data_IF_042858275643
#
_entry.id   IF_042858275643
#
_cell.length_a   1.000
_cell.length_b   1.000
_cell.length_c   1.000
_cell.angle_alpha   90.00
_cell.angle_beta   90.00
_cell.angle_gamma   90.00
#
_symmetry.space_group_name_H-M   'P 1'
#
loop_
_entity.id
_entity.type
_entity.pdbx_description
1 polymer ?
#
# COMPACT_ATOMS: atom_id res chain seq x y z
N UNK A 1 -22.29 -12.30 7.55
CA UNK A 1 -22.26 -13.10 8.84
C UNK A 1 -22.77 -12.26 10.22
N UNK A 2 -23.18 -10.82 10.89
CA UNK A 2 -23.70 -10.46 12.00
C UNK A 2 -24.86 -10.86 12.95
N UNK A 3 -25.93 -11.52 11.89
CA UNK A 3 -26.83 -12.06 12.12
C UNK A 3 -27.00 -13.23 13.29
N UNK A 4 -25.87 -14.32 12.83
CA UNK A 4 -25.53 -15.91 13.18
C UNK A 4 -24.97 -15.77 14.58
N UNK A 5 -25.16 -14.37 15.38
CA UNK A 5 -24.30 -14.45 16.87
C UNK A 5 -25.08 -14.56 17.83
N UNK A 6 -26.42 -14.77 17.60
CA UNK A 6 -27.92 -14.78 18.85
C UNK A 6 -28.33 -16.95 18.22
N UNK A 7 -27.84 -16.97 17.21
CA UNK A 7 -28.56 -18.46 16.45
C UNK A 7 -27.54 -19.40 16.74
N UNK A 8 -26.03 -19.37 17.02
CA UNK A 8 -25.33 -20.09 17.63
C UNK A 8 -25.05 -21.22 16.37
N UNK A 9 -24.47 -22.16 16.57
CA UNK A 9 -24.01 -23.50 16.35
C UNK A 9 -23.30 -23.44 14.70
N UNK A 10 -22.52 -22.31 14.59
CA UNK A 10 -21.48 -22.70 13.76
C UNK A 10 -20.27 -21.93 13.93
N UNK A 11 -19.53 -22.00 13.32
CA UNK A 11 -18.11 -22.13 13.52
C UNK A 11 -17.35 -20.56 13.62
N UNK A 12 -18.29 -19.88 12.30
CA UNK A 12 -18.08 -18.23 12.37
C UNK A 12 -17.80 -17.32 13.92
N UNK A 13 -19.39 -17.93 14.59
CA UNK A 13 -19.01 -17.77 15.82
C UNK A 13 -18.69 -17.26 16.56
N UNK A 14 -17.55 -17.76 16.42
CA UNK A 14 -15.87 -17.93 17.19
C UNK A 14 -15.62 -16.37 17.26
N UNK A 15 -15.72 -15.34 16.29
CA UNK A 15 -15.44 -13.91 15.90
C UNK A 15 -16.48 -12.96 16.49
N UNK A 16 -17.61 -13.85 16.53
CA UNK A 16 -18.81 -12.72 17.14
C UNK A 16 -18.93 -13.10 18.46
N UNK A 17 -19.68 -13.97 18.87
CA UNK A 17 -20.33 -14.09 20.09
C UNK A 17 -19.75 -16.14 20.38
N UNK A 18 -18.71 -16.01 21.13
CA UNK A 18 -18.08 -17.33 22.02
C UNK A 18 -18.99 -18.30 22.38
N UNK A 19 -19.78 -17.65 22.53
CA UNK A 19 -21.00 -18.98 23.26
C UNK A 19 -21.67 -20.15 22.61
N UNK A 20 -21.53 -19.39 21.25
CA UNK A 20 -22.17 -19.93 19.76
C UNK A 20 -21.87 -21.28 20.01
N UNK A 21 -20.46 -21.26 20.21
CA UNK A 21 -19.60 -22.74 19.83
C UNK A 21 -20.06 -24.01 21.15
N UNK A 22 -20.78 -23.10 22.29
CA UNK A 22 -21.51 -24.19 23.11
C UNK A 22 -22.64 -24.78 23.16
N UNK A 23 -23.32 -24.70 22.24
CA UNK A 23 -24.28 -24.89 21.40
C UNK A 23 -24.08 -26.74 20.48
N UNK A 24 -22.79 -26.89 20.47
CA UNK A 24 -22.47 -28.12 19.75
C UNK A 24 -22.47 -29.17 20.59
N UNK A 25 -22.97 -30.30 20.13
CA UNK A 25 -23.11 -31.71 21.08
C UNK A 25 -22.89 -32.89 20.08
N UNK A 26 -21.77 -32.32 19.29
CA UNK A 26 -20.33 -33.22 18.15
C UNK A 26 -19.49 -32.58 17.26
N UNK A 27 -18.29 -32.99 17.85
CA UNK A 27 -17.67 -32.83 16.72
C UNK A 27 -17.82 -32.18 15.33
N UNK A 28 -17.41 -31.16 14.80
CA UNK A 28 -17.60 -31.00 13.43
C UNK A 28 -16.43 -30.16 13.02
N UNK A 29 -15.97 -29.87 11.44
CA UNK A 29 -15.12 -29.23 10.47
C UNK A 29 -15.83 -28.57 9.34
N UNK A 30 -15.01 -27.52 8.95
CA UNK A 30 -16.09 -26.56 8.38
C UNK A 30 -14.52 -26.34 7.39
N UNK A 31 -14.74 -26.05 6.40
CA UNK A 31 -13.73 -25.62 5.05
C UNK A 31 -14.72 -24.78 4.31
N UNK A 32 -14.14 -23.75 3.57
CA UNK A 32 -14.16 -22.97 2.23
C UNK A 32 -13.39 -22.49 1.31
N UNK A 33 -13.94 -22.65 0.00
CA UNK A 33 -12.89 -21.54 -0.91
C UNK A 33 -13.68 -20.58 -1.66
N UNK A 34 -13.42 -19.61 -2.22
CA UNK A 34 -14.14 -18.75 -3.11
C UNK A 34 -12.88 -18.42 -4.16
N UNK A 35 -13.73 -18.22 -5.64
CA UNK A 35 -13.25 -17.26 -6.34
C UNK A 35 -13.33 -15.59 -6.15
N UNK A 36 -12.81 -14.64 -5.90
CA UNK A 36 -12.65 -13.28 -6.06
C UNK A 36 -12.78 -12.40 -7.67
N UNK A 37 -13.34 -11.53 -7.56
CA UNK A 37 -13.16 -10.89 -8.76
C UNK A 37 -13.30 -9.10 -8.46
N UNK A 38 -11.95 -8.75 -8.49
CA UNK A 38 -11.96 -7.38 -8.40
C UNK A 38 -11.51 -6.37 -9.93
N UNK A 39 -12.55 -6.01 -9.68
CA UNK A 39 -12.54 -5.24 -10.85
C UNK A 39 -12.31 -3.46 -10.28
N UNK A 40 -11.31 -2.95 -10.98
CA UNK A 40 -11.24 -1.58 -10.46
C UNK A 40 -10.97 -0.57 -11.57
N UNK A 41 -11.92 0.67 -11.88
CA UNK A 41 -12.02 1.57 -12.80
C UNK A 41 -10.76 2.99 -12.29
N UNK A 42 -10.20 3.26 -13.22
CA UNK A 42 -9.22 4.44 -12.80
C UNK A 42 -9.92 5.41 -13.66
N UNK A 43 -9.88 6.38 -13.40
CA UNK A 43 -9.71 8.08 -14.22
C UNK A 43 -8.61 8.88 -14.48
N UNK A 44 -8.26 8.89 -16.04
CA UNK A 44 -7.06 10.13 -16.01
C UNK A 44 -7.44 11.20 -16.92
N UNK A 45 -7.63 12.38 -16.66
CA UNK A 45 -7.58 13.09 -18.11
C UNK A 45 -8.89 13.03 -18.91
N UNK A 46 -9.58 12.36 -18.26
CA UNK A 46 -11.04 12.26 -18.76
C UNK A 46 -10.65 11.12 -19.67
N UNK A 47 -9.77 10.05 -19.71
CA UNK A 47 -9.93 8.50 -20.11
C UNK A 47 -10.16 7.29 -18.65
N UNK A 48 -11.09 6.42 -18.72
CA UNK A 48 -10.93 5.57 -18.22
C UNK A 48 -10.03 3.91 -18.52
N UNK A 49 -9.50 3.47 -17.25
CA UNK A 49 -8.82 2.80 -17.08
C UNK A 49 -9.47 1.06 -16.73
N UNK A 50 -9.51 0.31 -16.81
CA UNK A 50 -10.15 -0.95 -16.52
C UNK A 50 -8.94 -1.78 -15.73
N UNK A 51 -8.67 -2.07 -14.68
CA UNK A 51 -7.75 -3.19 -14.12
C UNK A 51 -8.42 -4.28 -13.71
N UNK A 52 -9.00 -5.41 -14.25
CA UNK A 52 -9.38 -6.56 -13.64
C UNK A 52 -8.34 -7.56 -13.06
N UNK A 53 -8.95 -8.43 -11.68
CA UNK A 53 -7.61 -9.35 -11.09
C UNK A 53 -9.16 -10.44 -10.72
N UNK A 54 -8.74 -11.84 -11.54
CA UNK A 54 -9.34 -13.17 -10.87
C UNK A 54 -8.77 -13.84 -9.79
N UNK A 55 -8.87 -14.28 -8.39
CA UNK A 55 -7.87 -14.98 -7.77
C UNK A 55 -8.92 -15.88 -6.81
N UNK A 56 -8.71 -17.25 -6.61
CA UNK A 56 -8.96 -17.91 -6.24
C UNK A 56 -8.21 -17.98 -4.64
N UNK A 57 -9.64 -18.14 -3.55
CA UNK A 57 -8.88 -17.37 -2.19
C UNK A 57 -9.54 -18.80 -1.12
N UNK A 58 -8.42 -19.46 -0.47
CA UNK A 58 -8.99 -19.83 1.02
C UNK A 58 -9.70 -19.38 1.81
N UNK A 59 -10.48 -19.26 2.17
CA UNK A 59 -11.71 -18.49 2.71
C UNK A 59 -11.33 -18.77 4.76
N UNK A 60 -11.83 -20.32 4.37
CA UNK A 60 -11.74 -20.62 5.67
C UNK A 60 -11.30 -21.87 6.06
N UNK A 61 -10.79 -22.10 6.98
CA UNK A 61 -11.04 -24.09 8.31
C UNK A 61 -11.40 -23.63 9.29
N UNK A 62 -12.00 -24.18 10.00
CA UNK A 62 -12.15 -24.60 11.26
C UNK A 62 -12.99 -25.89 11.68
N UNK A 63 -12.33 -26.09 12.96
CA UNK A 63 -13.03 -27.47 13.46
C UNK A 63 -13.24 -27.14 14.74
N UNK A 64 -14.72 -27.95 15.22
CA UNK A 64 -14.92 -27.88 16.71
C UNK A 64 -15.12 -29.35 17.50
N UNK A 65 -14.40 -29.48 18.68
CA UNK A 65 -14.23 -30.85 19.14
C UNK A 65 -15.03 -30.54 20.85
N UNK A 66 -15.88 -31.47 20.09
CA UNK A 66 -17.16 -31.32 21.46
C UNK A 66 -17.34 -32.52 22.59
N UNK A 67 -17.05 -32.64 23.95
CA UNK A 67 -16.65 -33.08 24.32
C UNK A 67 -18.15 -33.55 25.45
N UNK A 68 -19.07 -34.64 26.02
CA UNK A 68 -19.92 -34.86 26.83
C UNK A 68 -18.99 -35.11 27.99
N UNK A 69 -19.71 -33.98 28.79
CA UNK A 69 -19.23 -34.31 30.54
C UNK A 69 -19.91 -35.39 31.20
N UNK A 70 -21.74 -34.85 31.10
CA UNK A 70 -22.78 -35.51 31.66
C UNK A 70 -24.05 -35.56 31.51
N UNK A 71 -24.90 -36.45 31.69
CA UNK A 71 -25.91 -36.19 31.84
C UNK A 71 -26.80 -35.74 33.07
N UNK A 72 -26.27 -35.82 33.81
CA UNK A 72 -26.91 -35.42 35.11
C UNK A 72 -26.27 -34.37 36.34
N UNK A 73 -24.86 -33.88 35.51
CA UNK A 73 -23.85 -32.84 35.61
C UNK A 73 -24.87 -31.50 35.46
N UNK A 74 -24.72 -29.91 36.03
CA UNK A 74 -24.72 -28.86 35.42
C UNK A 74 -24.33 -28.96 34.49
N UNK A 75 -22.69 -28.97 34.36
CA UNK A 75 -22.17 -28.75 33.16
C UNK A 75 -22.29 -30.42 31.92
N UNK A 76 -22.88 -29.48 30.80
CA UNK A 76 -23.27 -30.99 30.24
C UNK A 76 -22.01 -31.24 29.15
N UNK A 77 -21.40 -30.52 28.45
CA UNK A 77 -20.72 -30.43 27.52
C UNK A 77 -19.49 -29.25 27.89
N UNK A 78 -18.25 -29.77 27.04
CA UNK A 78 -17.17 -28.79 27.32
C UNK A 78 -16.76 -28.61 26.07
N UNK A 79 -17.17 -27.70 24.74
CA UNK A 79 -16.29 -27.64 23.61
C UNK A 79 -14.91 -26.75 23.26
N UNK A 80 -14.37 -27.25 22.63
CA UNK A 80 -12.49 -26.30 21.73
C UNK A 80 -13.03 -26.52 20.62
N UNK A 81 -12.97 -24.80 19.89
CA UNK A 81 -13.10 -24.31 18.84
C UNK A 81 -11.74 -23.96 18.34
N UNK A 82 -11.61 -24.51 16.57
CA UNK A 82 -10.15 -23.43 16.66
C UNK A 82 -10.75 -23.10 14.94
N UNK A 83 -10.48 -21.67 14.20
CA UNK A 83 -10.83 -21.66 13.18
C UNK A 83 -9.94 -20.43 12.45
N UNK A 84 -9.78 -20.48 11.47
CA UNK A 84 -8.69 -19.82 10.53
C UNK A 84 -10.22 -19.57 9.93
N UNK A 85 -9.20 -18.17 9.51
CA UNK A 85 -10.38 -17.34 7.95
C UNK A 85 -9.21 -16.10 7.48
N UNK A 86 -9.85 -15.56 6.43
CA UNK A 86 -9.23 -14.33 6.20
C UNK A 86 -10.57 -13.25 6.23
N UNK A 87 -9.35 -12.52 7.14
CA UNK A 87 -10.55 -11.81 7.25
C UNK A 87 -10.79 -10.30 6.40
N UNK A 88 -9.54 -10.14 5.91
CA UNK A 88 -9.77 -8.74 4.51
C UNK A 88 -8.64 -9.40 3.53
N UNK A 89 -8.90 -9.07 2.53
CA UNK A 89 -8.01 -9.44 1.37
C UNK A 89 -8.13 -7.70 0.34
N UNK A 90 -6.58 -7.26 0.73
CA UNK A 90 -5.67 -6.24 -0.51
C UNK A 90 -5.69 -6.46 -2.02
N UNK A 91 -6.18 -7.56 -2.60
CA UNK A 91 -5.58 -7.52 -3.96
C UNK A 91 -6.54 -6.13 -4.63
N UNK A 92 -5.59 -5.90 -5.45
CA UNK A 92 -6.55 -4.37 -6.05
C UNK A 92 -5.07 -4.07 -7.13
N UNK A 93 -5.93 -4.16 -8.30
CA UNK A 93 -4.87 -3.64 -9.85
C UNK A 93 -5.51 -2.09 -10.24
N UNK A 94 -4.23 -1.69 -10.39
CA UNK A 94 -4.27 0.03 -10.50
C UNK A 94 -3.30 0.34 -11.99
N UNK A 95 -4.00 0.98 -12.92
CA UNK A 95 -3.50 1.17 -14.25
C UNK A 95 -3.66 3.15 -14.45
N UNK A 96 -3.33 3.58 -14.99
CA UNK A 96 -2.95 4.84 -15.78
C UNK A 96 -2.28 4.99 -16.59
N UNK A 97 -2.36 6.18 -17.82
CA UNK A 97 -1.85 6.51 -18.70
C UNK A 97 -2.35 8.10 -19.30
N UNK A 98 -1.00 8.71 -19.76
CA UNK A 98 -1.77 10.18 -20.85
C UNK A 98 -0.60 10.98 -20.55
N UNK A 99 -1.04 12.12 -21.59
CA UNK A 99 0.11 13.63 -21.08
C UNK A 99 0.03 13.91 -20.19
N UNK A 100 1.65 13.88 -20.02
CA UNK A 100 1.84 15.01 -18.69
C UNK A 100 1.23 16.24 -18.77
N UNK A 101 1.31 17.09 -20.41
CA UNK A 101 1.62 18.12 -20.62
C UNK A 101 2.53 18.73 -19.82
N UNK A 102 2.78 20.07 -18.42
CA UNK A 102 3.61 20.31 -18.04
C UNK A 102 4.08 19.95 -16.93
N UNK A 103 2.93 18.82 -16.50
CA UNK A 103 3.31 17.94 -15.25
C UNK A 103 4.15 17.15 -15.17
N UNK A 104 5.24 17.13 -15.14
CA UNK A 104 6.36 15.88 -15.21
C UNK A 104 6.79 15.90 -13.83
N UNK A 105 6.77 14.63 -13.04
CA UNK A 105 7.05 13.94 -11.81
C UNK A 105 8.58 15.05 -11.78
N UNK A 106 8.98 15.18 -12.40
CA UNK A 106 10.72 15.85 -12.41
C UNK A 106 10.12 16.95 -11.36
N UNK A 107 8.75 17.80 -11.94
CA UNK A 107 9.25 18.94 -10.81
C UNK A 107 8.60 18.86 -9.76
N UNK A 108 8.27 18.03 -9.32
CA UNK A 108 7.57 17.06 -8.22
C UNK A 108 8.92 16.88 -7.56
N UNK A 109 9.87 16.46 -7.85
CA UNK A 109 11.29 16.13 -7.46
C UNK A 109 12.06 17.35 -6.67
N UNK A 110 12.08 18.40 -8.01
CA UNK A 110 12.86 19.64 -7.86
C UNK A 110 12.20 20.27 -6.83
N UNK A 111 10.61 20.35 -6.76
CA UNK A 111 10.04 21.06 -5.84
C UNK A 111 10.38 20.42 -3.90
N UNK A 112 10.94 19.30 -3.94
CA UNK A 112 10.36 18.77 -2.71
C UNK A 112 12.36 18.85 -2.18
N UNK A 113 12.85 18.99 -3.23
CA UNK A 113 14.28 19.34 -3.14
C UNK A 113 14.78 20.88 -2.71
N UNK A 114 13.33 22.06 -3.08
CA UNK A 114 13.76 23.49 -2.66
C UNK A 114 14.15 23.84 -1.96
N UNK A 115 14.58 24.65 -1.43
CA UNK A 115 15.16 25.15 0.18
C UNK A 115 16.42 24.46 0.70
N UNK A 116 16.82 23.32 0.26
CA UNK A 116 17.69 22.74 0.20
C UNK A 116 19.28 23.11 -0.20
N UNK A 117 19.87 24.22 0.88
CA UNK A 117 20.80 25.41 0.13
C UNK A 117 22.39 24.65 -0.46
N UNK A 118 22.77 23.37 0.35
CA UNK A 118 23.50 22.05 -0.01
C UNK A 118 22.85 20.84 0.26
N UNK A 119 22.93 19.90 -0.54
CA UNK A 119 23.05 18.41 -0.79
C UNK A 119 24.54 17.73 0.03
N UNK A 120 24.39 17.65 1.61
CA UNK A 120 25.47 17.38 1.81
C UNK A 120 26.18 16.03 1.42
N UNK A 121 27.57 15.81 1.73
CA UNK A 121 28.62 14.89 0.90
C UNK A 121 27.82 13.15 0.81
N UNK A 122 26.75 13.45 1.75
CA UNK A 122 25.67 11.48 1.90
C UNK A 122 24.42 12.49 2.06
N UNK A 123 23.67 12.63 0.97
CA UNK A 123 22.14 12.83 0.94
C UNK A 123 21.02 11.71 1.41
N UNK A 124 21.89 10.76 1.14
CA UNK A 124 20.94 9.75 1.65
C UNK A 124 20.71 9.41 3.44
N UNK A 125 21.84 10.03 4.00
CA UNK A 125 21.79 10.39 5.32
C UNK A 125 21.00 11.62 6.23
N UNK A 126 20.22 11.92 5.18
CA UNK A 126 19.68 13.83 5.49
C UNK A 126 18.14 13.09 5.42
N UNK A 127 17.69 13.27 7.06
CA UNK A 127 16.36 13.16 7.17
C UNK A 127 15.44 14.32 6.57
N UNK A 128 15.72 15.15 6.03
CA UNK A 128 14.98 16.94 5.91
C UNK A 128 14.98 16.36 4.16
N UNK A 129 15.84 15.19 3.44
CA UNK A 129 15.68 14.89 1.88
C UNK A 129 14.77 14.14 1.91
N UNK A 130 13.65 14.19 1.29
CA UNK A 130 12.95 13.20 0.45
C UNK A 130 13.59 12.31 -0.74
N UNK A 131 13.30 11.11 -0.21
CA UNK A 131 14.12 9.62 -1.54
C UNK A 131 13.89 10.30 -2.87
N UNK A 132 12.62 10.92 -3.01
CA UNK A 132 12.19 10.96 -4.79
C UNK A 132 13.07 12.41 -5.18
N UNK A 133 14.15 13.25 -4.58
CA UNK A 133 14.43 14.45 -5.13
C UNK A 133 15.94 13.97 -4.98
N UNK A 134 16.71 13.04 -4.33
CA UNK A 134 17.65 12.25 -4.01
C UNK A 134 17.94 11.23 -5.59
N UNK A 135 17.04 10.68 -5.79
CA UNK A 135 16.83 9.75 -6.67
C UNK A 135 17.04 10.65 -8.43
N UNK A 136 15.84 11.61 -8.25
CA UNK A 136 16.03 12.45 -9.35
C UNK A 136 17.74 13.33 -9.36
N UNK A 137 18.19 13.79 -8.49
CA UNK A 137 19.66 14.07 -8.60
C UNK A 137 20.45 13.38 -8.48
N UNK A 138 20.31 12.16 -8.53
CA UNK A 138 20.83 10.96 -8.80
C UNK A 138 21.12 10.67 -10.56
N UNK A 139 19.87 10.26 -10.62
CA UNK A 139 19.26 10.12 -12.26
C UNK A 139 19.64 11.37 -13.22
N UNK A 140 20.31 12.31 -12.82
CA UNK A 140 20.22 13.76 -13.80
C UNK A 140 18.49 14.29 -14.19
N UNK A 141 17.88 13.95 -13.18
CA UNK A 141 16.53 14.20 -14.00
C UNK A 141 15.66 15.69 -13.28
N UNK A 142 16.65 16.24 -12.34
CA UNK A 142 16.67 17.45 -11.51
C UNK A 142 18.30 18.04 -11.54
N UNK A 143 18.46 19.58 -11.42
CA UNK A 143 19.75 19.64 -11.36
C UNK A 143 19.71 21.01 -10.44
N UNK A 144 20.44 21.39 -9.85
CA UNK A 144 20.22 22.48 -8.66
C UNK A 144 20.68 23.91 -8.85
N UNK A 145 20.28 24.12 -10.63
CA UNK A 145 20.47 25.75 -11.12
C UNK A 145 19.28 26.02 -11.85
N UNK A 146 18.64 27.48 -11.99
CA UNK A 146 18.06 27.90 -12.60
C UNK A 146 19.02 28.53 -13.66
N UNK A 147 18.24 28.44 -15.21
CA UNK A 147 18.83 28.89 -16.21
C UNK A 147 17.74 30.02 -16.45
N UNK A 148 18.63 31.09 -16.64
CA UNK A 148 17.13 32.55 -17.14
C UNK A 148 18.37 33.64 -17.80
N UNK A 149 17.52 33.68 -18.30
CA UNK A 149 17.57 35.73 -19.10
C UNK A 149 17.75 36.60 -18.78
N UNK A 150 17.40 36.79 -17.45
CA UNK A 150 17.52 38.78 -16.81
C UNK A 150 18.61 38.38 -15.67
N UNK A 151 19.15 39.62 -15.53
CA UNK A 151 19.95 39.99 -14.98
C UNK A 151 19.60 40.82 -13.55
N UNK A 152 18.47 40.32 -13.20
CA UNK A 152 17.68 40.72 -11.86
C UNK A 152 17.69 40.41 -10.86
N UNK A 153 18.57 39.20 -10.91
CA UNK A 153 18.57 38.36 -9.43
C UNK A 153 19.71 38.43 -8.72
N UNK A 154 19.70 38.00 -7.50
CA UNK A 154 21.41 37.82 -6.27
C UNK A 154 21.29 36.52 -6.98
N UNK A 155 22.88 36.96 -7.45
CA UNK A 155 23.87 36.31 -7.90
C UNK A 155 23.91 35.39 -9.09
N UNK A 156 23.80 36.19 -10.39
CA UNK A 156 23.52 35.64 -11.38
C UNK A 156 24.65 35.50 -11.96
N UNK A 157 25.41 34.33 -11.91
CA UNK A 157 26.60 34.12 -12.85
C UNK A 157 26.20 33.67 -14.07
N UNK A 158 26.71 34.20 -15.36
CA UNK A 158 27.43 33.55 -16.56
C UNK A 158 27.02 32.33 -16.55
N UNK A 159 26.22 31.84 -17.92
CA UNK A 159 26.10 30.35 -18.23
C UNK A 159 26.81 30.49 -18.92
N UNK A 160 27.88 29.52 -19.10
CA UNK A 160 29.30 29.50 -19.81
C UNK A 160 29.65 27.97 -20.69
N UNK A 161 30.05 27.89 -21.50
CA UNK A 161 30.56 26.71 -22.29
C UNK A 161 32.21 27.00 -22.73
N UNK A 162 33.10 26.17 -23.05
CA UNK A 162 34.15 26.34 -23.60
C UNK A 162 34.55 25.80 -24.93
N UNK A 163 34.81 26.81 -25.77
CA UNK A 163 34.33 26.55 -27.66
C UNK A 163 35.43 25.15 -27.56
N UNK A 164 35.97 25.12 -29.31
CA UNK A 164 37.33 24.18 -29.70
C UNK A 164 38.56 24.92 -29.21
N UNK A 165 38.80 26.34 -29.08
CA UNK A 165 40.03 26.66 -28.72
C UNK A 165 40.26 27.03 -26.91
N UNK A 166 39.16 26.87 -26.02
CA UNK A 166 39.11 26.58 -24.82
C UNK A 166 38.89 28.12 -24.23
N UNK A 167 38.14 29.07 -25.50
CA UNK A 167 37.50 29.92 -24.65
C UNK A 167 36.06 30.08 -24.12
N UNK A 168 35.57 30.37 -22.92
CA UNK A 168 34.77 30.91 -22.45
C UNK A 168 33.96 31.45 -23.35
N UNK A 169 32.47 31.31 -23.55
CA UNK A 169 31.73 31.35 -24.41
C UNK A 169 30.53 31.40 -23.64
N UNK A 170 29.47 32.53 -23.57
CA UNK A 170 28.34 32.86 -22.76
C UNK A 170 26.96 31.80 -23.52
N UNK A 171 26.25 31.28 -23.36
CA UNK A 171 25.06 30.58 -23.26
C UNK A 171 24.16 31.90 -24.02
N UNK A 172 23.41 31.78 -24.49
CA UNK A 172 22.31 32.59 -25.34
C UNK A 172 21.47 31.89 -25.62
N UNK A 173 19.83 32.54 -25.70
CA UNK A 173 18.35 32.51 -25.72
C UNK A 173 18.16 32.18 -27.35
N UNK A 174 17.04 31.69 -27.94
CA UNK A 174 16.50 31.78 -29.42
C UNK A 174 16.27 33.03 -29.79
N UNK A 175 16.84 34.55 -28.91
CA UNK A 175 16.23 35.37 -29.37
C UNK A 175 17.75 35.99 -29.15
N UNK A 176 18.94 35.78 -28.83
CA UNK A 176 20.43 36.31 -28.73
C UNK A 176 20.37 37.11 -27.27
N UNK A 177 19.76 36.85 -26.20
CA UNK A 177 19.94 37.41 -24.71
C UNK A 177 20.70 36.20 -24.10
N UNK A 178 21.76 36.91 -23.09
CA UNK A 178 22.91 35.85 -23.08
C UNK A 178 21.89 35.23 -21.29
N UNK A 179 22.54 34.03 -21.33
CA UNK A 179 21.88 32.95 -20.28
C UNK A 179 22.36 33.10 -19.04
N UNK A 180 22.14 33.19 -17.98
CA UNK A 180 22.65 33.21 -16.22
C UNK A 180 22.14 32.28 -15.89
N UNK A 181 23.04 31.89 -14.54
CA UNK A 181 22.24 30.32 -13.40
C UNK A 181 22.06 31.42 -11.98
N UNK A 182 21.47 30.81 -11.72
CA UNK A 182 21.14 30.91 -9.89
C UNK A 182 21.25 29.78 -9.42
N UNK A 183 22.45 29.71 -8.59
CA UNK A 183 22.38 27.95 -8.15
C UNK A 183 22.12 28.04 -7.01
N UNK A 184 21.64 26.87 -6.57
CA UNK A 184 20.91 26.51 -5.07
C UNK A 184 18.87 26.35 -5.32
N UNK A 185 18.80 26.41 -6.54
CA UNK A 185 17.28 26.40 -6.99
C UNK A 185 17.16 25.37 -7.93
N UNK A 186 16.33 23.95 -7.45
CA UNK A 186 16.33 22.92 -8.68
C UNK A 186 14.97 23.28 -9.26
N UNK A 187 15.39 22.68 -10.68
CA UNK A 187 14.15 22.72 -12.15
C UNK A 187 14.08 20.83 -12.72
N UNK A 188 13.28 20.59 -12.21
CA UNK A 188 12.79 19.48 -13.33
C UNK A 188 13.71 19.85 -15.09
N UNK A 189 14.03 18.70 -15.32
CA UNK A 189 14.47 18.65 -16.46
C UNK A 189 13.41 18.56 -17.57
N UNK A 190 12.27 17.56 -17.62
CA UNK A 190 11.79 17.21 -18.46
C UNK A 190 10.29 17.74 -18.45
N UNK A 191 9.31 17.62 -19.85
CA UNK A 191 8.23 18.07 -19.92
C UNK A 191 7.32 17.49 -20.95
N UNK A 192 6.62 17.89 -21.14
CA UNK A 192 5.76 16.98 -22.35
C UNK A 192 5.60 15.60 -22.45
N UNK A 193 5.85 14.33 -21.87
CA UNK A 193 5.94 13.69 -21.85
C UNK A 193 4.77 12.61 -21.47
N UNK A 194 5.01 11.40 -21.86
CA UNK A 194 3.90 10.85 -21.71
C UNK A 194 4.00 9.57 -20.57
N UNK A 195 3.08 9.62 -19.90
CA UNK A 195 3.46 8.76 -18.19
C UNK A 195 2.45 7.62 -18.48
N UNK A 196 2.82 6.76 -17.66
CA UNK A 196 2.57 5.21 -17.68
C UNK A 196 2.71 4.79 -16.11
N UNK A 197 1.57 4.69 -15.64
CA UNK A 197 1.01 3.68 -14.06
C UNK A 197 0.57 2.63 -14.08
N UNK A 198 1.03 1.97 -13.03
CA UNK A 198 0.32 0.71 -12.40
C UNK A 198 0.71 0.48 -11.20
N UNK A 199 0.29 -0.16 -10.50
CA UNK A 199 -0.25 -0.11 -8.83
C UNK A 199 -0.74 -1.85 -8.96
N UNK A 200 0.52 -2.95 -7.85
CA UNK A 200 -0.29 -3.76 -7.50
C UNK A 200 -0.49 -3.90 -6.03
N UNK A 201 -1.32 -4.17 -5.39
CA UNK A 201 -1.68 -4.63 -3.68
C UNK A 201 -2.02 -5.97 -3.84
N UNK A 202 -1.37 -6.75 -2.90
CA UNK A 202 -1.49 -7.88 -1.97
C UNK A 202 -1.68 -8.43 -0.90
N UNK A 203 -1.53 -9.16 -0.50
CA UNK A 203 -1.98 -9.86 0.82
C UNK A 203 -3.32 -9.60 1.12
N UNK A 204 -3.67 -9.55 2.59
CA UNK A 204 -4.56 -9.34 3.50
C UNK A 204 -4.50 -9.61 4.76
N UNK A 205 -5.68 -9.96 5.62
CA UNK A 205 -5.49 -10.15 6.88
C UNK A 205 -6.19 -11.30 7.48
N UNK A 206 -5.58 -12.13 7.96
CA UNK A 206 -5.51 -13.38 8.25
C UNK A 206 -6.30 -13.59 9.70
N UNK A 207 -6.72 -14.17 10.68
CA UNK A 207 -7.33 -14.55 11.80
C UNK A 207 -7.53 -16.41 12.15
N UNK A 208 -6.94 -16.51 13.06
CA UNK A 208 -6.75 -17.50 13.90
C UNK A 208 -7.61 -17.11 15.24
N UNK A 209 -8.92 -17.86 15.39
CA UNK A 209 -9.85 -17.99 16.71
C UNK A 209 -9.54 -19.24 17.25
N UNK A 210 -9.30 -19.41 19.08
CA UNK A 210 -9.23 -20.26 19.45
C UNK A 210 -10.43 -19.79 20.76
N UNK A 211 -11.32 -20.83 20.65
CA UNK A 211 -12.49 -21.22 21.55
C UNK A 211 -12.51 -22.25 22.84
N UNK A 212 -12.80 -21.71 23.64
CA UNK A 212 -13.56 -22.92 24.37
C UNK A 212 -14.94 -22.02 25.23
N UNK A 213 -15.74 -23.18 25.24
CA UNK A 213 -16.92 -23.03 25.56
C UNK A 213 -17.76 -24.23 25.96
N UNK A 214 -18.57 -23.37 27.06
CA UNK A 214 -19.03 -24.70 27.85
C UNK A 214 -20.74 -24.69 28.04
N UNK A 215 -21.71 -25.24 28.05
CA UNK A 215 -23.07 -25.68 28.02
C UNK A 215 -23.26 -25.96 29.29
N UNK A 216 -24.03 -25.80 30.08
CA UNK A 216 -24.54 -25.58 31.69
C UNK A 216 -26.17 -26.20 31.37
N UNK A 217 -26.64 -26.96 31.56
CA UNK A 217 -27.92 -27.68 31.33
C UNK A 217 -28.74 -27.34 30.17
N UNK A 218 -28.06 -27.27 28.99
CA UNK A 218 -28.55 -26.81 28.00
C UNK A 218 -29.40 -25.62 27.87
N UNK A 219 -28.89 -24.76 28.56
CA UNK A 219 -29.80 -22.97 28.68
C UNK A 219 -28.95 -22.01 29.05
N UNK A 220 -27.56 -22.18 29.53
CA UNK A 220 -26.46 -21.31 29.70
C UNK A 220 -25.24 -21.55 28.66
N UNK A 221 -25.28 -20.78 27.90
CA UNK A 221 -23.78 -21.33 27.04
C UNK A 221 -23.09 -19.97 27.32
N UNK A 222 -21.74 -20.10 27.57
CA UNK A 222 -20.83 -19.42 28.07
C UNK A 222 -19.44 -20.03 27.21
N UNK A 223 -18.73 -18.87 26.60
CA UNK A 223 -17.32 -19.04 25.43
C UNK A 223 -16.28 -17.80 26.05
N UNK A 224 -15.65 -18.08 25.79
CA UNK A 224 -14.20 -17.33 25.24
C UNK A 224 -13.54 -17.95 23.92
N UNK A 225 -13.21 -16.79 23.38
CA UNK A 225 -12.18 -16.71 21.94
C UNK A 225 -10.94 -15.75 22.47
N UNK A 226 -9.79 -16.14 21.91
CA UNK A 226 -8.70 -15.87 22.01
C UNK A 226 -8.45 -15.76 20.29
N UNK A 227 -8.60 -14.09 19.84
CA UNK A 227 -8.29 -14.16 18.29
C UNK A 227 -6.47 -13.59 18.17
N UNK A 228 -5.99 -14.71 17.27
CA UNK A 228 -4.62 -13.71 17.11
C UNK A 228 -4.42 -13.07 15.24
N UNK A 229 -4.14 -12.09 15.22
CA UNK A 229 -4.50 -11.55 13.51
C UNK A 229 -2.89 -11.45 12.98
N UNK A 230 -3.18 -11.96 11.73
CA UNK A 230 -1.70 -11.22 10.92
C UNK A 230 -1.89 -10.88 9.53
N UNK A 231 -0.62 -9.52 9.55
CA UNK A 231 -1.26 -8.71 8.65
C UNK A 231 -0.23 -9.03 7.69
N UNK A 232 0.00 -8.80 6.66
CA UNK A 232 1.06 -8.82 5.36
C UNK A 232 0.22 -7.68 4.04
N UNK A 233 0.79 -6.76 4.03
CA UNK A 233 0.70 -6.11 2.90
C UNK A 233 1.78 -5.56 1.97
N UNK A 234 1.27 -5.90 0.64
CA UNK A 234 2.37 -5.93 -0.39
C UNK A 234 1.91 -4.65 -1.32
N UNK A 235 2.72 -3.98 -1.81
CA UNK A 235 2.66 -2.78 -2.46
C UNK A 235 3.65 -3.14 -3.52
N UNK A 236 3.47 -2.99 -5.22
CA UNK A 236 4.52 -2.62 -6.29
C UNK A 236 3.70 -1.33 -6.77
N UNK A 237 4.63 -0.37 -7.29
CA UNK A 237 4.54 0.28 -8.59
C UNK A 237 5.20 0.32 -9.41
N UNK A 238 4.70 1.12 -10.37
CA UNK A 238 5.87 0.85 -11.64
C UNK A 238 5.60 2.53 -12.18
N UNK A 239 6.15 3.42 -12.65
CA UNK A 239 5.74 4.90 -13.18
C UNK A 239 6.64 4.72 -13.98
N UNK A 240 6.82 5.23 -15.22
CA UNK A 240 7.84 5.58 -16.03
C UNK A 240 6.88 6.95 -17.11
N UNK A 241 7.53 7.63 -17.55
CA UNK A 241 8.07 8.87 -18.24
C UNK A 241 8.39 9.02 -19.67
N UNK A 242 7.78 8.72 -20.87
CA UNK A 242 8.35 9.27 -21.83
C UNK A 242 8.47 10.03 -22.86
N UNK A 243 9.50 10.53 -23.52
CA UNK A 243 9.17 11.99 -23.83
C UNK A 243 9.85 11.87 -25.11
N UNK A 244 10.14 10.26 -25.78
CA UNK A 244 10.37 10.40 -27.06
C UNK A 244 11.71 10.32 -27.29
N UNK A 245 11.96 10.12 -28.70
CA UNK A 245 13.65 10.05 -28.97
C UNK A 245 14.50 9.23 -28.00
N UNK A 246 14.44 8.47 -27.66
CA UNK A 246 14.83 7.43 -26.63
C UNK A 246 14.91 8.33 -25.09
N UNK A 247 14.31 9.21 -24.89
CA UNK A 247 14.57 9.74 -23.25
C UNK A 247 13.19 9.53 -22.67
N UNK A 248 13.69 9.13 -21.75
CA UNK A 248 12.62 8.56 -20.94
C UNK A 248 13.21 8.26 -18.92
N UNK A 249 12.50 8.04 -18.33
CA UNK A 249 12.55 7.11 -17.18
C UNK A 249 11.83 6.50 -16.30
N UNK A 250 12.21 5.44 -15.35
CA UNK A 250 11.48 4.54 -14.87
C UNK A 250 11.49 5.21 -13.27
N UNK A 251 10.17 4.40 -12.52
CA UNK A 251 10.49 4.61 -11.02
C UNK A 251 9.72 3.71 -10.41
N UNK A 252 10.34 2.38 -9.79
CA UNK A 252 9.67 1.45 -8.80
C UNK A 252 9.84 1.24 -7.77
N UNK A 253 8.89 1.19 -7.06
CA UNK A 253 8.80 1.13 -5.84
C UNK A 253 8.07 0.01 -5.30
N UNK A 254 8.75 -0.52 -4.02
CA UNK A 254 8.25 -1.73 -3.32
C UNK A 254 7.97 -1.27 -2.14
N UNK A 255 6.51 -1.46 -1.45
CA UNK A 255 5.90 -0.92 0.31
C UNK A 255 5.75 -2.69 0.47
N UNK A 256 6.17 -2.90 1.84
CA UNK A 256 5.73 -4.03 2.66
C UNK A 256 5.71 -3.83 3.76
N UNK A 257 4.35 -4.26 4.54
CA UNK A 257 4.05 -3.79 5.90
C UNK A 257 3.41 -4.84 6.28
N UNK A 258 4.22 -5.38 7.55
CA UNK A 258 3.51 -6.66 8.06
C UNK A 258 3.59 -6.21 9.60
N UNK A 259 1.69 -6.99 9.90
CA UNK A 259 1.82 -6.81 11.55
C UNK A 259 1.55 -8.17 12.51
N UNK A 260 0.96 -7.74 13.30
CA UNK A 260 0.20 -8.79 13.99
C UNK A 260 -0.26 -7.92 15.25
N UNK A 261 -1.77 -8.75 15.76
CA UNK A 261 -2.49 -8.56 16.93
C UNK A 261 -3.24 -9.56 17.67
N UNK A 262 -3.68 -9.32 18.43
CA UNK A 262 -4.97 -10.08 19.06
C UNK A 262 -5.36 -9.52 20.57
N UNK A 263 -6.79 -10.12 20.36
CA UNK A 263 -8.09 -10.12 20.71
C UNK A 263 -8.42 -11.16 21.87
N UNK A 264 -9.36 -10.28 22.94
CA UNK A 264 -10.18 -11.49 23.99
C UNK A 264 -11.34 -11.33 23.60
N UNK A 265 -12.50 -12.55 23.74
CA UNK A 265 -13.86 -12.36 23.39
C UNK A 265 -14.74 -13.03 24.37
N UNK A 266 -15.08 -12.65 24.99
CA UNK A 266 -16.41 -13.52 26.12
C UNK A 266 -17.92 -13.41 25.54
N UNK A 267 -18.90 -14.23 25.24
CA UNK A 267 -19.91 -14.43 25.14
C UNK A 267 -20.41 -15.49 25.52
N UNK A 268 -22.28 -14.98 25.89
CA UNK A 268 -22.97 -15.53 26.70
C UNK A 268 -24.25 -15.68 25.90
N UNK A 269 -25.20 -16.83 26.04
CA UNK A 269 -26.08 -17.49 25.62
C UNK A 269 -27.22 -18.19 26.53
N UNK A 270 -28.51 -17.88 26.57
CA UNK A 270 -29.24 -18.07 27.95
C UNK A 270 -30.60 -18.15 27.43
#
# INVERSE_FOLDING_TARGET
GGAMGALGGDISTMGTNPAGIGLYRSSDVMTSFGFSLYGNESQYLGKKFNSDLTKGDFNNIGFVFSSKIGNETPLRFVNFGFNYHKAKSFNNNMRMEGNLGLYSQTYLMASQAAGIEKWGDSPYTDNGIGWLSILGADAGLIRDITIHDKTGGVNNIPYTYKDEQGKEVQYKDINGNPLYISPGHFEGMLDNGYANFRSEERGGIDQYDFNVSFNFNDRVYLGLTLGAYSVDYNKYTFYDEDYGNDEGYSLQSWNRIKGSGFDVKFGAII
#
